data_IF_281474945265
#
_entry.id   IF_281474945265
#
_cell.length_a   1.000
_cell.length_b   1.000
_cell.length_c   1.000
_cell.angle_alpha   90.00
_cell.angle_beta   90.00
_cell.angle_gamma   90.00
#
_symmetry.space_group_name_H-M   'P 1'
#
loop_
_entity.id
_entity.type
_entity.pdbx_description
1 polymer ?
#
# COMPACT_ATOMS: atom_id res chain seq x y z
N UNK A 1 -10.72 5.85 -20.40
CA UNK A 1 -11.62 5.70 -19.04
C UNK A 1 -10.36 6.54 -18.17
N UNK A 2 -10.65 7.06 -17.08
CA UNK A 2 -10.17 7.98 -16.18
C UNK A 2 -9.32 7.30 -15.12
N UNK A 3 -8.27 7.53 -14.49
CA UNK A 3 -7.90 7.82 -13.49
C UNK A 3 -8.54 7.97 -12.27
N UNK A 4 -8.67 7.20 -11.14
CA UNK A 4 -9.66 7.18 -10.26
C UNK A 4 -9.06 6.84 -8.85
N UNK A 5 -9.51 7.86 -8.27
CA UNK A 5 -8.69 8.45 -6.56
C UNK A 5 -9.64 7.09 -5.98
N UNK A 6 -9.62 6.19 -5.20
CA UNK A 6 -9.83 5.64 -4.30
C UNK A 6 -9.56 5.66 -2.45
N UNK A 7 -10.35 5.59 -1.23
CA UNK A 7 -10.01 5.55 0.12
C UNK A 7 -9.90 3.85 0.36
N UNK A 8 -8.66 3.56 0.52
CA UNK A 8 -8.40 2.13 1.26
C UNK A 8 -8.52 2.12 2.86
N UNK A 9 -8.37 2.73 3.35
CA UNK A 9 -8.59 2.74 5.03
C UNK A 9 -8.61 4.48 5.37
N UNK A 10 -9.86 5.07 5.65
CA UNK A 10 -9.88 5.83 6.73
C UNK A 10 -8.99 6.20 7.57
N UNK A 11 -8.81 8.10 8.06
CA UNK A 11 -7.98 8.02 8.94
C UNK A 11 -8.52 7.77 10.63
N UNK A 12 -7.66 6.92 10.94
CA UNK A 12 -7.86 6.44 12.43
C UNK A 12 -6.19 5.56 13.19
N UNK A 13 -6.72 5.71 14.29
CA UNK A 13 -5.62 5.83 15.45
C UNK A 13 -5.63 3.60 15.48
N UNK A 14 -4.35 3.12 15.18
CA UNK A 14 -4.45 1.77 15.31
C UNK A 14 -3.55 1.50 16.01
N UNK A 15 -3.14 0.17 16.55
CA UNK A 15 -2.29 -0.63 17.04
C UNK A 15 -2.40 -1.90 17.26
N UNK A 16 -2.87 -2.42 15.83
CA UNK A 16 -2.88 -3.74 15.46
C UNK A 16 -2.83 -3.74 14.03
N UNK A 17 -2.39 -4.81 13.44
CA UNK A 17 -2.72 -5.45 12.16
C UNK A 17 -4.02 -4.55 11.63
N UNK A 18 -4.42 -3.98 10.33
CA UNK A 18 -5.39 -3.82 9.55
C UNK A 18 -5.37 -4.31 8.15
N UNK A 19 -6.69 -4.96 7.71
CA UNK A 19 -6.16 -5.12 6.04
C UNK A 19 -7.50 -4.80 5.57
N UNK A 20 -7.02 -4.83 3.74
CA UNK A 20 -8.59 -4.01 3.19
C UNK A 20 -8.42 -4.46 1.78
N UNK A 21 -9.31 -5.35 1.31
CA UNK A 21 -9.43 -5.84 -0.02
C UNK A 21 -10.01 -5.41 -0.84
N UNK A 22 -9.14 -4.99 -2.20
CA UNK A 22 -9.71 -3.89 -3.13
C UNK A 22 -9.75 -5.30 -4.44
N UNK A 23 -10.24 -4.20 -5.30
CA UNK A 23 -10.68 -4.79 -6.78
C UNK A 23 -10.37 -3.94 -8.00
N UNK A 24 -8.99 -4.44 -8.61
CA UNK A 24 -8.91 -4.05 -9.97
C UNK A 24 -9.05 -4.57 -10.94
N UNK A 25 -10.58 -4.28 -11.22
CA UNK A 25 -11.03 -4.76 -12.74
C UNK A 25 -10.72 -5.08 -13.70
N UNK A 26 -9.15 -3.96 -13.92
CA UNK A 26 -9.24 -3.74 -15.49
C UNK A 26 -7.17 -4.11 -15.30
N UNK A 27 -6.97 -4.38 -14.48
CA UNK A 27 -5.48 -4.87 -14.36
C UNK A 27 -4.69 -3.83 -14.52
N UNK A 28 -4.47 -2.59 -14.09
CA UNK A 28 -3.88 -1.25 -13.70
C UNK A 28 -3.07 -1.41 -12.50
N UNK A 29 -1.75 -0.69 -12.86
CA UNK A 29 -0.87 -0.34 -11.62
C UNK A 29 -1.55 0.44 -10.96
N UNK A 30 -1.08 0.24 -9.38
CA UNK A 30 -1.38 1.69 -8.54
C UNK A 30 -0.47 2.64 -8.08
N UNK A 31 -0.74 3.54 -7.35
CA UNK A 31 -0.44 4.70 -6.36
C UNK A 31 -1.34 4.26 -4.96
N UNK A 32 -0.75 3.68 -4.12
CA UNK A 32 -0.68 3.62 -3.11
C UNK A 32 -0.06 4.99 -1.90
N UNK A 33 -0.80 5.42 -1.21
CA UNK A 33 -0.42 6.61 -0.66
C UNK A 33 -1.18 6.46 0.79
N UNK A 34 0.13 6.15 2.08
CA UNK A 34 0.01 5.86 3.00
C UNK A 34 0.01 7.55 4.02
N UNK A 35 -0.67 8.21 4.42
CA UNK A 35 -0.34 9.42 5.35
C UNK A 35 -0.83 9.20 6.40
N UNK A 36 0.77 9.47 6.98
CA UNK A 36 0.83 9.71 8.83
C UNK A 36 0.59 10.48 9.13
N UNK A 37 -0.29 10.93 10.27
CA UNK A 37 -0.58 12.56 11.25
C UNK A 37 -0.24 12.41 12.22
N UNK A 38 0.03 11.39 12.79
CA UNK A 38 0.27 11.08 14.40
C UNK A 38 1.27 9.42 14.86
N UNK A 39 2.48 10.05 15.24
CA UNK A 39 3.28 8.63 16.07
C UNK A 39 3.64 9.41 17.02
N UNK A 40 2.66 9.26 18.30
CA UNK A 40 2.91 9.67 19.67
C UNK A 40 4.07 8.74 20.39
N UNK A 41 4.20 7.43 19.60
CA UNK A 41 4.66 6.34 20.41
C UNK A 41 6.01 5.73 20.21
N UNK A 42 6.21 6.17 18.77
CA UNK A 42 7.59 5.27 18.05
C UNK A 42 7.06 4.55 17.25
N UNK A 43 5.67 3.76 16.97
CA UNK A 43 5.49 2.75 16.21
C UNK A 43 5.82 2.59 14.91
N UNK A 44 5.77 1.49 14.70
CA UNK A 44 6.18 1.43 12.99
C UNK A 44 5.41 0.32 12.38
N UNK A 45 4.77 0.57 10.76
CA UNK A 45 4.52 -0.09 10.44
C UNK A 45 4.35 -0.46 8.42
N UNK A 46 4.94 -1.67 8.36
CA UNK A 46 5.32 -1.93 7.21
C UNK A 46 3.39 -1.78 6.05
N UNK A 47 3.28 -1.20 5.17
CA UNK A 47 2.45 -2.05 4.29
C UNK A 47 2.88 -3.31 3.14
N UNK A 48 1.94 -4.08 2.99
CA UNK A 48 2.04 -5.36 2.09
C UNK A 48 0.95 -5.39 1.50
N UNK A 49 0.90 -5.63 0.29
CA UNK A 49 0.06 -6.63 -0.72
C UNK A 49 0.15 -7.74 -0.67
N UNK A 50 -0.96 -8.40 -0.24
CA UNK A 50 -1.35 -9.87 -0.21
C UNK A 50 -2.35 -10.47 -1.25
N UNK A 51 -2.12 -11.38 -1.98
CA UNK A 51 -3.17 -12.01 -2.87
C UNK A 51 -3.97 -13.20 -2.67
N UNK A 52 -5.12 -13.60 -2.95
CA UNK A 52 -6.12 -14.68 -2.71
C UNK A 52 -5.51 -15.51 -3.26
N UNK A 53 -5.47 -16.58 -2.61
CA UNK A 53 -5.04 -18.24 -2.86
C UNK A 53 -6.29 -19.05 -3.63
N UNK A 54 -6.00 -20.15 -3.48
CA UNK A 54 -7.03 -20.72 -4.62
C UNK A 54 -8.37 -21.43 -3.59
N UNK A 55 -7.96 -21.04 -2.41
CA UNK A 55 -9.32 -21.07 -0.90
C UNK A 55 -9.54 -20.07 -1.03
N UNK A 56 -9.27 -18.99 -0.86
CA UNK A 56 -9.59 -17.77 -1.27
C UNK A 56 -9.19 -17.31 0.29
N UNK A 57 -8.43 -17.34 0.50
CA UNK A 57 -7.21 -16.96 1.43
C UNK A 57 -6.86 -15.85 1.41
N UNK A 58 -5.93 -14.71 1.84
CA UNK A 58 -4.71 -13.87 1.81
C UNK A 58 -3.89 -14.23 2.44
N UNK A 59 -3.08 -15.33 2.43
CA UNK A 59 -1.97 -15.96 3.52
C UNK A 59 -0.76 -15.75 2.67
N UNK A 60 -0.90 -15.31 1.37
CA UNK A 60 0.53 -15.30 0.48
C UNK A 60 0.56 -13.78 0.31
N UNK A 61 1.95 -13.29 0.42
CA UNK A 61 2.74 -11.51 0.55
C UNK A 61 3.02 -11.49 -0.71
N UNK A 62 2.28 -11.05 -1.13
CA UNK A 62 2.70 -10.78 -2.86
C UNK A 62 4.03 -9.38 -3.13
N UNK A 63 3.81 -8.23 -2.25
CA UNK A 63 4.73 -7.43 -1.74
C UNK A 63 4.51 -7.09 -0.64
N UNK A 64 5.76 -6.64 -0.35
CA UNK A 64 6.72 -5.80 1.40
C UNK A 64 7.38 -4.59 1.07
N UNK A 65 6.67 -3.34 1.62
CA UNK A 65 7.41 -2.06 1.44
C UNK A 65 8.72 -2.64 2.11
N UNK A 66 10.18 -1.84 1.68
CA UNK A 66 11.41 -1.82 1.83
C UNK A 66 11.83 -1.26 3.12
N UNK A 67 11.32 -0.56 3.42
CA UNK A 67 11.70 0.31 4.79
C UNK A 67 9.73 0.14 5.42
N UNK A 68 10.26 0.01 7.10
CA UNK A 68 8.47 0.18 8.19
C UNK A 68 8.64 2.55 7.59
N UNK A 69 7.06 2.42 7.97
CA UNK A 69 6.65 3.99 7.86
C UNK A 69 7.16 3.95 9.91
N UNK A 70 7.74 4.62 10.04
CA UNK A 70 8.08 4.61 11.88
C UNK A 70 8.43 6.56 11.84
N UNK A 71 7.62 7.10 11.10
CA UNK A 71 7.56 8.45 11.09
C UNK A 71 6.14 9.18 10.56
N UNK A 72 5.97 10.48 10.58
CA UNK A 72 4.82 11.19 10.30
C UNK A 72 5.47 11.70 8.75
N UNK A 73 4.15 11.79 8.01
CA UNK A 73 4.57 12.24 6.75
C UNK A 73 3.40 11.43 5.78
N UNK A 74 3.78 11.85 4.29
CA UNK A 74 3.23 11.03 3.55
C UNK A 74 3.88 9.89 2.62
N UNK A 75 3.67 8.64 2.39
CA UNK A 75 4.60 7.91 2.06
C UNK A 75 3.78 7.18 0.29
N UNK A 76 4.42 7.00 -0.50
CA UNK A 76 3.79 7.13 -1.78
C UNK A 76 4.39 5.61 -2.32
N UNK A 77 3.96 4.58 -2.44
CA UNK A 77 4.19 3.51 -3.23
C UNK A 77 3.43 3.12 -4.60
N UNK A 78 4.46 2.82 -6.08
CA UNK A 78 3.97 3.00 -7.01
C UNK A 78 4.16 1.30 -7.62
N UNK A 79 2.91 0.80 -7.83
CA UNK A 79 3.20 -0.36 -8.46
C UNK A 79 2.62 -0.93 -9.85
N UNK A 80 3.24 -1.00 -11.15
CA UNK A 80 3.00 -1.14 -12.24
C UNK A 80 3.09 -1.99 -13.22
N UNK A 81 2.46 -2.73 -13.61
CA UNK A 81 2.59 -3.69 -14.80
C UNK A 81 3.74 -3.14 -15.72
N UNK A 82 4.09 -2.14 -15.91
CA UNK A 82 5.33 -2.17 -17.15
C UNK A 82 6.70 -2.00 -16.38
N UNK A 83 8.04 -2.42 -16.95
CA UNK A 83 8.80 -2.09 -16.76
C UNK A 83 9.15 -0.67 -16.72
N UNK A 84 9.33 0.20 -15.67
CA UNK A 84 9.88 1.71 -15.67
C UNK A 84 11.03 1.49 -16.15
N UNK A 85 11.48 1.80 -17.56
CA UNK A 85 12.74 2.26 -18.73
C UNK A 85 13.86 3.23 -17.45
N UNK A 86 14.59 2.39 -16.45
CA UNK A 86 15.07 2.31 -15.99
C UNK A 86 16.06 4.33 -16.59
N UNK A 87 15.37 5.29 -16.59
CA UNK A 87 15.75 6.48 -17.14
C UNK A 87 14.50 7.75 -17.46
N UNK A 88 13.31 7.06 -16.86
CA UNK A 88 12.35 8.40 -16.91
C UNK A 88 12.44 8.82 -15.05
N UNK A 89 12.87 10.21 -15.27
CA UNK A 89 12.68 11.41 -13.90
C UNK A 89 12.50 10.42 -12.42
N UNK A 90 12.80 10.71 -11.23
CA UNK A 90 13.02 10.30 -10.71
C UNK A 90 11.56 10.67 -9.74
N UNK A 91 10.95 9.04 -9.63
CA UNK A 91 9.71 9.88 -8.99
C UNK A 91 9.74 10.31 -7.71
N UNK A 92 9.33 11.31 -7.23
CA UNK A 92 9.36 11.64 -5.55
C UNK A 92 8.46 10.66 -4.85
N UNK A 93 8.69 9.19 -4.71
CA UNK A 93 7.63 7.75 -4.52
C UNK A 93 8.95 7.41 -3.65
N UNK A 94 8.33 6.73 -2.18
CA UNK A 94 9.32 6.19 -1.57
C UNK A 94 9.64 4.60 -2.14
N UNK A 95 8.97 4.09 -3.05
CA UNK A 95 9.24 2.69 -3.17
C UNK A 95 8.54 2.52 -4.99
N UNK A 96 9.09 1.67 -5.87
CA UNK A 96 8.72 1.58 -6.89
C UNK A 96 8.57 0.23 -7.44
N UNK A 97 7.60 -0.60 -7.52
CA UNK A 97 7.33 -2.13 -7.80
C UNK A 97 7.31 -2.50 -9.11
N UNK A 98 7.92 -3.22 -10.13
CA UNK A 98 7.44 -3.85 -10.96
C UNK A 98 7.38 -5.39 -10.77
N UNK A 99 5.68 -5.02 -10.68
CA UNK A 99 5.00 -6.66 -10.98
C UNK A 99 3.51 -6.18 -10.63
N UNK A 100 3.05 -7.18 -11.65
CA UNK A 100 1.67 -6.98 -11.90
C UNK A 100 1.05 -7.35 -11.04
N UNK A 101 -0.17 -6.27 -10.35
CA UNK A 101 -1.12 -6.58 -9.80
C UNK A 101 -2.55 -7.21 -9.98
N UNK A 102 -2.67 -8.42 -9.70
CA UNK A 102 -3.66 -9.03 -9.82
C UNK A 102 -5.52 -8.37 -8.87
N UNK A 103 -5.91 -8.74 -10.17
CA UNK A 103 -7.78 -8.78 -9.85
C UNK A 103 -8.18 -8.37 -8.52
N UNK A 104 -7.97 -9.28 -7.42
CA UNK A 104 -8.29 -9.28 -6.27
C UNK A 104 -6.88 -9.19 -5.46
N UNK A 105 -6.68 -8.19 -4.61
CA UNK A 105 -5.69 -8.16 -4.02
C UNK A 105 -5.99 -7.99 -2.05
N UNK A 106 -5.25 -7.29 -1.43
CA UNK A 106 -5.50 -7.15 -0.45
C UNK A 106 -4.23 -6.02 0.35
N UNK A 107 -4.35 -5.26 0.56
CA UNK A 107 -3.58 -3.92 1.74
C UNK A 107 -3.33 -4.51 2.69
N UNK A 108 -2.08 -4.96 3.40
CA UNK A 108 -2.33 -5.30 4.80
C UNK A 108 -1.52 -4.40 5.37
N UNK A 109 -1.73 -4.03 6.63
CA UNK A 109 -0.88 -2.78 7.42
C UNK A 109 0.01 -3.41 8.60
N UNK A 110 1.10 -3.75 8.69
CA UNK A 110 1.90 -5.03 9.67
C UNK A 110 2.15 -4.20 10.52
N UNK A 111 1.78 -3.86 11.84
CA UNK A 111 2.62 -3.48 12.87
C UNK A 111 3.92 -3.84 13.52
N UNK A 112 5.01 -3.19 13.85
CA UNK A 112 5.94 -3.99 14.66
C UNK A 112 5.03 -4.40 16.10
N UNK A 113 4.54 -3.54 16.73
CA UNK A 113 4.13 -3.90 17.84
C UNK A 113 2.46 -3.11 18.22
N UNK A 114 2.54 -3.13 19.48
CA UNK A 114 1.26 -2.23 20.17
C UNK A 114 1.03 -0.92 20.23
N UNK A 115 1.69 -0.16 19.62
CA UNK A 115 2.28 1.10 19.75
C UNK A 115 1.04 2.06 18.84
N UNK A 116 0.38 2.91 19.37
CA UNK A 116 -0.62 3.64 18.36
C UNK A 116 0.19 4.79 17.46
N UNK A 117 -0.26 3.85 15.59
CA UNK A 117 -0.05 5.17 14.87
C UNK A 117 -1.86 5.55 14.36
N UNK A 118 -1.59 7.08 13.94
CA UNK A 118 -2.67 7.50 12.92
C UNK A 118 -2.32 7.68 12.09
N UNK A 119 -3.04 6.91 10.87
CA UNK A 119 -2.63 7.32 9.20
C UNK A 119 -4.29 6.74 8.70
N UNK A 120 -3.70 7.30 7.27
CA UNK A 120 -5.02 6.77 6.26
C UNK A 120 -4.75 6.40 5.20
N UNK A 121 -5.30 5.51 4.64
CA UNK A 121 -4.63 4.73 2.95
C UNK A 121 -5.73 5.43 2.06
N UNK A 122 -4.79 6.10 0.88
CA UNK A 122 -5.47 6.09 -0.84
C UNK A 122 -4.89 5.52 -2.37
N UNK A 123 -5.17 5.22 -2.60
CA UNK A 123 -5.17 4.69 -3.87
C UNK A 123 -5.45 5.27 -4.87
N UNK A 124 -4.51 5.41 -6.00
CA UNK A 124 -4.73 5.73 -7.35
C UNK A 124 -4.60 4.62 -8.22
N UNK A 125 -5.68 4.70 -8.97
CA UNK A 125 -5.79 3.47 -10.95
C UNK A 125 -4.77 4.47 -11.63
N UNK A 126 -4.02 3.73 -11.84
CA UNK A 126 -3.13 4.19 -13.04
C UNK A 126 -2.84 3.71 -14.38
N UNK A 127 -2.77 4.06 -15.40
CA UNK A 127 -3.21 3.29 -16.69
C UNK A 127 -1.71 3.65 -17.30
#
# INVERSE_FOLDING_TARGET
>A
MSNQSFTILESAARVADVSSVQDNLVGRGILIVVDVTADPASAAVTPKIRVRDENGDYNEVYWTADAAISATGEFSYLIFPTGLATGSKELDVTETVNAPLPREWQLFMDHADADSITYSVRGHYIS
#
